data_IF_873763839752
#
_entry.id   IF_873763839752
#
_cell.length_a   1.000
_cell.length_b   1.000
_cell.length_c   1.000
_cell.angle_alpha   90.00
_cell.angle_beta   90.00
_cell.angle_gamma   90.00
#
_symmetry.space_group_name_H-M   'P 1'
#
loop_
_entity.id
_entity.type
_entity.pdbx_description
1 polymer ?
#
# COMPACT_ATOMS: atom_id res chain seq x y z
N UNK A 1 -8.93 -2.50 -3.08
CA UNK A 1 -8.45 -1.35 -2.41
C UNK A 1 -7.03 -2.42 -2.09
N UNK A 2 -5.77 -1.52 -2.36
CA UNK A 2 -4.35 -1.89 -1.84
C UNK A 2 -3.88 -0.74 -0.96
N UNK A 3 -3.26 -0.95 -0.06
CA UNK A 3 -2.65 0.23 1.26
C UNK A 3 -0.65 -0.48 0.81
N UNK A 4 -0.01 0.78 -0.02
CA UNK A 4 0.92 0.98 0.83
C UNK A 4 1.47 1.67 1.96
N UNK A 5 2.32 0.82 2.98
CA UNK A 5 2.62 1.59 3.77
C UNK A 5 4.20 1.45 4.25
N UNK A 6 4.31 2.96 4.74
CA UNK A 6 5.95 2.94 5.25
C UNK A 6 5.92 3.46 6.38
N UNK A 7 6.77 2.13 7.39
CA UNK A 7 6.83 2.95 8.40
C UNK A 7 7.62 4.06 9.24
N UNK A 8 7.36 4.80 10.05
CA UNK A 8 8.48 5.58 10.76
C UNK A 8 9.47 4.82 11.32
N UNK A 9 10.73 5.41 11.30
CA UNK A 9 11.76 4.77 11.94
C UNK A 9 11.65 4.41 13.07
N UNK A 10 11.71 3.44 13.97
CA UNK A 10 11.45 2.58 15.18
C UNK A 10 9.77 1.93 15.39
N UNK A 11 9.33 2.10 14.28
CA UNK A 11 7.51 2.37 14.62
C UNK A 11 7.63 0.90 13.96
N UNK A 12 6.81 -0.12 14.58
CA UNK A 12 6.21 -1.39 14.25
C UNK A 12 4.70 -1.37 14.34
N UNK A 13 4.13 -1.89 12.99
CA UNK A 13 2.86 -2.14 12.77
C UNK A 13 2.46 -3.73 11.87
N UNK A 14 1.81 -4.04 12.07
CA UNK A 14 1.12 -5.25 11.49
C UNK A 14 0.31 -4.87 10.35
N UNK A 15 -0.09 -6.08 9.02
CA UNK A 15 -0.95 -5.48 8.53
C UNK A 15 -2.07 -5.93 9.15
N UNK A 16 -2.63 -6.73 10.30
CA UNK A 16 -3.86 -7.00 11.45
C UNK A 16 -4.21 -5.68 11.86
N UNK A 17 -3.35 -5.02 12.50
CA UNK A 17 -3.05 -3.71 12.95
C UNK A 17 -4.11 -2.53 12.40
N UNK A 18 -3.41 -2.85 11.26
CA UNK A 18 -3.56 -1.20 10.47
C UNK A 18 -4.85 -1.35 9.27
N UNK A 19 -5.39 -2.81 9.31
CA UNK A 19 -6.53 -3.36 8.45
C UNK A 19 -7.72 -2.87 10.05
N UNK A 20 -7.19 -3.08 11.13
CA UNK A 20 -8.29 -3.24 12.33
C UNK A 20 -8.29 -1.52 12.93
N UNK A 21 -6.82 -1.02 12.63
CA UNK A 21 -7.46 0.81 12.70
C UNK A 21 -8.17 1.08 11.60
N UNK A 22 -8.25 0.88 10.69
CA UNK A 22 -8.79 1.02 8.92
C UNK A 22 -10.44 0.80 9.32
N UNK A 23 -10.71 -0.51 9.95
CA UNK A 23 -12.17 -0.89 10.33
C UNK A 23 -12.79 0.35 11.01
N UNK A 24 -12.09 0.31 12.43
CA UNK A 24 -12.98 1.51 13.18
C UNK A 24 -13.11 2.66 12.88
N UNK A 25 -12.03 3.19 11.78
CA UNK A 25 -12.24 4.87 11.12
C UNK A 25 -12.69 4.41 9.16
N UNK A 26 -12.75 3.54 8.81
CA UNK A 26 -12.93 3.66 7.56
C UNK A 26 -14.65 2.89 7.33
N UNK A 27 -14.90 2.76 5.92
CA UNK A 27 -16.41 2.24 5.91
C UNK A 27 -15.64 1.48 4.80
N UNK A 28 -16.76 0.02 5.44
CA UNK A 28 -16.12 -1.58 4.58
C UNK A 28 -15.79 -1.39 3.10
N UNK A 29 -16.27 -0.56 1.75
CA UNK A 29 -15.57 -0.33 1.01
C UNK A 29 -14.23 0.21 0.70
N UNK A 30 -13.78 0.78 2.00
CA UNK A 30 -12.53 1.77 1.73
C UNK A 30 -11.08 0.88 2.39
N UNK A 31 -11.77 0.24 3.25
CA UNK A 31 -10.76 -0.99 4.44
C UNK A 31 -10.06 -1.64 3.25
N UNK A 32 -8.57 -1.23 3.20
CA UNK A 32 -7.49 -2.08 2.16
C UNK A 32 -7.70 -3.51 2.38
N UNK A 33 -7.67 -4.45 1.49
CA UNK A 33 -7.78 -5.91 1.14
C UNK A 33 -6.13 -6.24 1.24
N UNK A 34 -5.37 -6.12 0.65
CA UNK A 34 -3.60 -5.68 0.60
C UNK A 34 -3.44 -4.75 0.82
N UNK A 35 -2.46 -5.36 1.96
CA UNK A 35 -1.85 -3.80 2.78
C UNK A 35 -0.10 -4.66 2.51
N UNK A 36 0.68 -3.45 1.79
CA UNK A 36 2.07 -3.97 1.51
C UNK A 36 2.96 -3.08 2.17
N UNK A 37 4.01 -3.44 2.97
CA UNK A 37 5.01 -3.11 3.29
C UNK A 37 6.29 -2.94 2.98
N UNK A 38 6.57 -1.16 2.16
CA UNK A 38 7.95 -0.86 1.67
C UNK A 38 8.75 -0.18 2.62
N UNK A 39 9.81 0.15 2.34
CA UNK A 39 11.36 0.47 3.45
C UNK A 39 10.54 2.44 2.57
N UNK A 40 10.31 2.48 1.28
CA UNK A 40 10.35 3.88 0.27
C UNK A 40 8.98 3.78 -0.28
N UNK A 41 8.28 5.19 -0.76
CA UNK A 41 7.22 4.99 -1.55
C UNK A 41 7.85 6.05 -2.89
N UNK A 42 7.65 5.72 -4.32
CA UNK A 42 8.27 6.46 -4.92
C UNK A 42 7.66 7.85 -5.16
N UNK A 43 8.67 8.80 -5.19
CA UNK A 43 7.87 10.05 -4.76
C UNK A 43 8.97 10.98 -6.12
N UNK A 44 8.38 12.15 -6.34
CA UNK A 44 9.15 12.88 -7.17
C UNK A 44 10.29 13.66 -6.70
N UNK A 45 10.67 14.65 -7.65
CA UNK A 45 12.15 15.34 -7.14
C UNK A 45 11.52 16.33 -5.96
N UNK A 46 10.43 16.43 -5.88
CA UNK A 46 9.59 18.13 -5.14
C UNK A 46 9.15 17.19 -4.13
N UNK A 47 9.76 15.48 -3.80
CA UNK A 47 9.11 14.92 -2.85
C UNK A 47 7.16 14.64 -2.87
N UNK A 48 6.67 14.72 -4.01
CA UNK A 48 4.90 14.16 -4.13
C UNK A 48 5.24 12.71 -4.09
N UNK A 49 4.23 11.78 -3.25
CA UNK A 49 4.16 10.73 -3.75
C UNK A 49 3.81 10.17 -5.12
N UNK A 50 4.29 8.90 -5.93
CA UNK A 50 3.36 8.99 -7.14
C UNK A 50 2.98 7.75 -7.37
N UNK A 51 1.47 8.39 -6.82
CA UNK A 51 0.52 7.13 -7.10
C UNK A 51 0.33 6.38 -8.17
N UNK A 52 0.25 7.00 -9.21
CA UNK A 52 0.18 6.32 -10.60
C UNK A 52 1.30 5.36 -10.71
N UNK A 53 2.60 5.65 -10.40
CA UNK A 53 3.30 4.64 -10.57
C UNK A 53 3.73 3.23 -9.62
N UNK A 54 2.86 3.86 -8.15
CA UNK A 54 2.83 2.48 -7.46
C UNK A 54 1.55 1.78 -7.97
N UNK A 55 0.51 1.89 -8.60
CA UNK A 55 -0.21 1.62 -9.87
C UNK A 55 0.04 0.74 -10.57
N UNK A 56 1.10 1.31 -11.70
CA UNK A 56 1.63 0.59 -12.62
C UNK A 56 2.38 -0.59 -12.51
N UNK A 57 3.11 -0.27 -11.34
CA UNK A 57 4.12 -1.89 -10.76
C UNK A 57 3.33 -2.68 -10.53
N UNK A 58 1.85 -2.10 -9.53
CA UNK A 58 1.16 -3.90 -9.45
C UNK A 58 0.36 -4.03 -10.17
N UNK A 59 0.14 -3.21 -11.43
CA UNK A 59 -0.33 -3.58 -12.61
C UNK A 59 0.39 -5.04 -13.04
N UNK A 60 1.98 -4.46 -13.62
CA UNK A 60 2.34 -5.19 -14.05
C UNK A 60 3.11 -6.25 -13.20
N UNK A 61 3.38 -6.28 -11.86
CA UNK A 61 2.90 -7.21 -11.32
C UNK A 61 1.86 -8.66 -11.64
N UNK A 62 0.33 -8.05 -11.46
CA UNK A 62 -0.20 -8.57 -11.17
C UNK A 62 -0.36 -9.26 -12.67
N UNK A 63 0.03 -8.78 -14.03
CA UNK A 63 0.45 -9.44 -15.25
C UNK A 63 0.95 -10.67 -15.38
N UNK A 64 2.26 -10.41 -14.68
CA UNK A 64 3.47 -11.51 -15.01
C UNK A 64 3.09 -12.69 -13.83
N UNK A 65 1.89 -12.31 -12.57
CA UNK A 65 2.08 -13.40 -12.04
C UNK A 65 1.03 -14.61 -12.93
N UNK A 66 0.46 -14.51 -13.51
CA UNK A 66 -0.79 -15.32 -14.38
C UNK A 66 -0.12 -15.77 -15.72
N UNK A 67 0.91 -16.73 -15.51
CA UNK A 67 0.89 -17.50 -17.01
C UNK A 67 -0.58 -18.27 -17.12
N UNK A 68 -0.98 -18.62 -18.40
CA UNK A 68 -1.58 -19.15 -18.62
C UNK A 68 -2.51 -20.40 -18.51
#
# INVERSE_FOLDING_TARGET
VKAFVVLKPGAKATADEIRAHCEKHLAPFKRPKEIEFRDSLPKTLIGKTLRRQLAQEEKAKRKTAVPA
#
